data_IF_881008136639
#
_entry.id   IF_881008136639
#
_cell.length_a   1.000
_cell.length_b   1.000
_cell.length_c   1.000
_cell.angle_alpha   90.00
_cell.angle_beta   90.00
_cell.angle_gamma   90.00
#
_symmetry.space_group_name_H-M   'P 1'
#
loop_
_entity.id
_entity.type
_entity.pdbx_description
1 polymer ?
#
# COMPACT_ATOMS: atom_id res chain seq x y z
N UNK A 1 27.67 -2.23 10.15
CA UNK A 1 27.03 -2.04 9.14
C UNK A 1 25.53 -2.68 9.74
N UNK A 2 24.73 -1.71 9.93
CA UNK A 2 23.51 -2.33 10.52
C UNK A 2 22.97 -3.02 9.17
N UNK A 3 22.17 -4.35 9.38
CA UNK A 3 21.68 -4.73 8.05
C UNK A 3 20.83 -4.45 7.67
N UNK A 4 20.75 -4.92 6.67
CA UNK A 4 19.24 -4.39 5.42
C UNK A 4 17.98 -4.62 6.37
N UNK A 5 16.97 -4.00 6.80
CA UNK A 5 15.82 -4.46 6.83
C UNK A 5 14.91 -4.48 5.77
N UNK A 6 14.62 -6.22 5.77
CA UNK A 6 13.22 -6.95 5.25
C UNK A 6 12.33 -6.84 6.01
N UNK A 7 11.14 -6.71 5.04
CA UNK A 7 9.79 -6.98 5.13
C UNK A 7 9.16 -8.42 4.54
N UNK A 8 8.95 -9.28 5.13
CA UNK A 8 7.97 -10.45 4.62
C UNK A 8 6.52 -10.17 4.47
N UNK A 9 6.05 -10.57 3.52
CA UNK A 9 4.49 -11.06 3.05
C UNK A 9 4.28 -11.78 2.30
N UNK A 10 3.26 -12.32 3.45
CA UNK A 10 2.98 -14.20 2.69
C UNK A 10 2.16 -14.53 4.00
N UNK A 11 0.59 -15.05 3.82
CA UNK A 11 -0.83 -15.68 4.16
C UNK A 11 0.25 -17.01 4.47
N UNK A 12 0.77 -17.64 3.97
CA UNK A 12 1.05 -19.06 4.31
C UNK A 12 2.06 -18.75 5.25
N UNK A 13 2.13 -18.90 6.75
CA UNK A 13 2.97 -18.88 7.97
C UNK A 13 4.39 -20.08 7.65
N UNK A 14 4.41 -21.02 6.65
CA UNK A 14 5.20 -21.94 6.72
C UNK A 14 6.19 -21.09 5.74
N UNK A 15 5.66 -20.92 4.65
CA UNK A 15 6.46 -19.94 3.31
C UNK A 15 6.78 -18.92 4.04
N UNK A 16 6.52 -17.98 4.75
CA UNK A 16 7.15 -17.08 5.63
C UNK A 16 7.95 -17.52 6.59
N UNK A 17 8.08 -18.33 7.62
CA UNK A 17 8.86 -18.76 8.14
C UNK A 17 9.86 -19.53 7.85
N UNK A 18 9.96 -19.82 6.31
CA UNK A 18 11.12 -20.35 5.22
C UNK A 18 11.98 -19.08 5.28
N UNK A 19 10.95 -18.03 4.22
CA UNK A 19 11.44 -16.81 4.01
C UNK A 19 12.58 -16.30 4.81
N UNK A 20 12.07 -15.99 6.16
CA UNK A 20 12.30 -15.61 7.40
C UNK A 20 13.61 -16.30 7.77
N UNK A 21 13.91 -17.51 7.80
CA UNK A 21 14.91 -18.03 8.05
C UNK A 21 16.35 -18.11 7.12
N UNK A 22 16.24 -17.99 5.79
CA UNK A 22 16.94 -17.82 4.83
C UNK A 22 17.27 -16.41 4.60
N UNK A 23 16.53 -15.45 5.03
CA UNK A 23 16.99 -13.85 4.98
C UNK A 23 17.53 -13.51 6.21
N UNK A 24 17.77 -14.02 7.00
CA UNK A 24 18.13 -13.94 8.11
C UNK A 24 19.84 -14.59 7.85
N UNK A 25 19.56 -16.14 7.85
CA UNK A 25 21.35 -16.65 6.96
C UNK A 25 21.80 -15.80 6.11
N UNK A 26 21.21 -14.71 5.67
CA UNK A 26 22.35 -14.42 4.46
C UNK A 26 22.33 -12.74 5.09
N UNK A 27 22.13 -12.69 6.43
CA UNK A 27 22.36 -11.58 6.91
C UNK A 27 22.01 -10.32 7.23
N UNK A 28 20.61 -10.68 6.70
CA UNK A 28 19.66 -9.49 6.58
C UNK A 28 18.58 -9.26 8.07
N UNK A 29 18.20 -8.19 8.31
CA UNK A 29 17.17 -8.36 9.53
C UNK A 29 16.10 -8.35 8.80
N UNK A 30 14.88 -9.33 9.04
CA UNK A 30 13.53 -9.52 8.78
C UNK A 30 12.59 -8.56 9.98
N UNK A 31 11.94 -7.59 9.69
CA UNK A 31 11.71 -6.78 10.76
C UNK A 31 10.15 -7.27 11.17
N UNK A 32 9.73 -7.50 10.36
CA UNK A 32 8.09 -7.98 10.47
C UNK A 32 7.88 -8.80 9.36
N UNK A 33 6.86 -9.98 9.49
CA UNK A 33 6.01 -10.78 8.40
C UNK A 33 4.36 -10.21 8.66
N UNK A 34 3.83 -9.98 7.42
CA UNK A 34 2.47 -9.27 7.37
C UNK A 34 1.63 -10.18 6.54
N UNK A 35 0.72 -10.72 7.18
CA UNK A 35 -0.08 -12.09 6.67
C UNK A 35 -1.24 -11.32 6.03
N UNK A 36 -1.60 -10.15 5.45
CA UNK A 36 -2.23 -9.44 4.25
C UNK A 36 -1.77 -7.85 3.52
N UNK A 37 -2.23 -7.76 2.64
CA UNK A 37 -2.07 -6.81 2.13
C UNK A 37 -2.53 -4.95 2.82
N UNK A 38 -3.28 -4.91 3.86
CA UNK A 38 -3.57 -3.81 4.56
C UNK A 38 -2.40 -3.91 5.76
N UNK A 39 -1.92 -4.69 6.24
CA UNK A 39 -1.12 -4.97 7.16
C UNK A 39 0.59 -4.73 6.83
N UNK A 40 0.63 -5.41 5.22
CA UNK A 40 2.29 -5.11 4.90
C UNK A 40 2.36 -3.66 4.22
N UNK A 41 0.98 -2.83 3.66
CA UNK A 41 0.86 -1.09 3.91
C UNK A 41 1.71 -0.71 5.11
N UNK A 42 0.73 -0.86 6.77
CA UNK A 42 0.76 -0.18 7.52
C UNK A 42 2.52 -0.51 8.25
N UNK A 43 3.08 -2.08 8.13
CA UNK A 43 3.83 -2.29 8.41
C UNK A 43 5.11 -1.72 7.51
N UNK A 44 5.31 -1.41 6.05
CA UNK A 44 5.94 -0.70 5.37
C UNK A 44 5.77 0.91 6.01
N UNK A 45 5.04 1.50 6.15
CA UNK A 45 5.03 2.86 6.71
C UNK A 45 5.70 3.00 8.29
N UNK A 46 5.57 2.06 9.10
CA UNK A 46 5.84 2.23 10.34
C UNK A 46 7.33 2.02 10.45
N UNK A 47 7.57 0.40 10.03
CA UNK A 47 9.02 0.04 10.04
C UNK A 47 10.21 0.27 9.38
N UNK A 48 9.72 0.88 7.81
CA UNK A 48 10.46 1.38 6.84
C UNK A 48 11.08 0.38 6.29
N UNK A 49 11.14 -0.53 5.74
CA UNK A 49 11.92 -1.67 5.11
C UNK A 49 13.14 -1.24 4.23
N UNK A 50 14.03 -1.49 3.88
CA UNK A 50 14.88 -0.98 2.81
C UNK A 50 14.26 -2.39 1.82
N UNK A 51 13.31 -3.05 1.83
CA UNK A 51 13.21 -4.06 0.66
C UNK A 51 11.92 -4.69 1.42
N UNK A 52 11.09 -5.29 0.10
CA UNK A 52 9.80 -6.43 0.75
C UNK A 52 10.26 -7.31 -0.01
N UNK A 53 9.76 -8.55 0.33
CA UNK A 53 9.35 -9.73 -0.37
C UNK A 53 7.62 -10.00 -0.18
N UNK A 54 7.25 -10.07 -1.62
CA UNK A 54 5.77 -10.08 -1.38
C UNK A 54 5.27 -11.09 -2.11
N UNK A 55 4.66 -12.11 -1.18
CA UNK A 55 3.23 -12.85 -2.22
C UNK A 55 2.60 -12.49 -2.94
N UNK A 56 2.30 -12.43 -4.29
CA UNK A 56 1.33 -12.41 -5.22
C UNK A 56 -0.08 -12.60 -4.94
N UNK A 57 -0.50 -13.75 -3.87
CA UNK A 57 -1.42 -13.92 -3.48
C UNK A 57 -1.98 -14.00 -1.95
N UNK A 58 -2.22 -13.13 -1.56
CA UNK A 58 -3.04 -13.08 -0.29
C UNK A 58 -4.29 -13.52 -0.09
N UNK A 59 -4.80 -14.34 0.69
CA UNK A 59 -5.97 -15.16 1.09
C UNK A 59 -6.91 -13.88 1.19
N UNK A 60 -6.84 -12.47 1.68
CA UNK A 60 -7.57 -11.65 2.23
C UNK A 60 -7.56 -9.73 2.13
N UNK A 61 -9.07 -9.25 1.49
CA UNK A 61 -8.38 -7.65 1.35
C UNK A 61 -7.53 -7.94 0.41
N UNK A 62 -6.64 -6.70 0.36
CA UNK A 62 -5.95 -6.47 -1.07
C UNK A 62 -4.85 -7.02 -1.20
N UNK A 63 -5.24 -7.68 -2.71
CA UNK A 63 -3.92 -8.81 -3.16
C UNK A 63 -2.14 -8.31 -2.81
N UNK A 64 -1.73 -8.87 -3.39
CA UNK A 64 0.03 -8.68 -3.15
C UNK A 64 0.33 -7.06 -4.35
N UNK A 65 -0.33 -7.37 -5.22
CA UNK A 65 0.23 -6.71 -6.26
C UNK A 65 -0.33 -5.28 -5.71
N UNK A 66 -1.65 -5.25 -5.84
CA UNK A 66 -2.75 -4.20 -5.40
C UNK A 66 -1.43 -3.20 -4.05
N UNK A 67 -1.51 -4.11 -3.25
CA UNK A 67 -0.66 -3.76 -1.85
C UNK A 67 1.04 -3.56 -2.37
N UNK A 68 1.74 -3.89 -3.11
CA UNK A 68 2.97 -3.84 -3.42
C UNK A 68 3.59 -2.16 -4.70
N UNK A 69 2.15 -2.08 -5.52
CA UNK A 69 1.77 -0.88 -6.01
C UNK A 69 1.80 0.73 -5.18
N UNK A 70 0.89 0.50 -4.19
CA UNK A 70 0.63 1.21 -2.96
C UNK A 70 2.06 1.75 -2.30
N UNK A 71 2.89 0.39 -1.68
CA UNK A 71 4.17 0.82 -1.27
C UNK A 71 5.13 1.10 -2.14
N UNK A 72 5.16 0.63 -2.83
CA UNK A 72 5.82 1.58 -3.81
C UNK A 72 5.95 2.87 -4.40
N UNK A 73 4.53 3.21 -4.85
CA UNK A 73 4.02 4.48 -5.28
C UNK A 73 4.40 5.75 -4.01
N UNK A 74 4.11 5.14 -2.67
CA UNK A 74 4.05 6.17 -1.51
C UNK A 74 4.94 6.14 -0.75
N UNK A 75 5.97 5.04 -1.01
CA UNK A 75 7.14 4.93 0.15
C UNK A 75 8.16 4.78 -0.87
N UNK A 76 8.39 4.63 -1.89
CA UNK A 76 9.53 4.17 -2.69
C UNK A 76 10.13 2.60 -2.07
N UNK A 77 9.73 2.03 -1.49
CA UNK A 77 10.34 0.57 -1.36
C UNK A 77 10.07 -0.02 -2.58
N UNK A 78 11.52 -0.45 -2.83
CA UNK A 78 11.88 -1.92 -3.45
C UNK A 78 11.04 -3.11 -3.26
N UNK A 79 10.75 -3.81 -4.49
CA UNK A 79 9.57 -4.79 -4.24
C UNK A 79 10.30 -6.09 -4.69
N UNK A 80 10.26 -6.96 -4.31
CA UNK A 80 10.58 -8.53 -4.77
C UNK A 80 9.63 -9.36 -4.71
N UNK A 81 8.53 -9.87 -5.70
CA UNK A 81 7.77 -10.83 -6.02
C UNK A 81 8.12 -12.40 -5.86
N UNK A 82 7.33 -12.85 -4.81
CA UNK A 82 7.40 -14.31 -4.54
C UNK A 82 6.48 -15.00 -4.87
N UNK A 83 5.89 -16.11 -5.76
CA UNK A 83 4.78 -16.59 -6.36
C UNK A 83 5.09 -17.76 -6.42
N UNK A 84 3.93 -18.99 -5.80
CA UNK A 84 4.30 -19.94 -6.96
C UNK A 84 3.91 -20.12 -8.11
N UNK A 85 3.06 -20.02 -8.93
CA UNK A 85 2.39 -19.42 -10.29
C UNK A 85 1.67 -18.04 -10.45
N UNK A 86 2.30 -17.80 -11.06
CA UNK A 86 0.82 -16.44 -11.98
C UNK A 86 0.60 -16.89 -13.38
N UNK A 87 -0.76 -16.42 -13.63
CA UNK A 87 -1.03 -16.20 -15.07
C UNK A 87 -0.61 -15.10 -15.85
N UNK A 88 -0.71 -15.07 -16.92
CA UNK A 88 -0.34 -14.34 -17.61
C UNK A 88 -1.00 -12.67 -17.70
N UNK A 89 -2.26 -12.99 -16.91
CA UNK A 89 -2.67 -11.52 -16.59
C UNK A 89 -2.17 -10.93 -15.05
N UNK A 90 -1.97 -11.59 -14.71
CA UNK A 90 -1.39 -11.82 -13.11
C UNK A 90 0.02 -10.85 -13.41
N UNK A 91 0.79 -11.28 -14.48
CA UNK A 91 2.14 -11.23 -14.66
C UNK A 91 2.30 -9.95 -15.06
N UNK A 92 1.49 -9.95 -16.08
CA UNK A 92 1.02 -8.27 -16.81
C UNK A 92 0.54 -6.84 -15.55
N UNK A 93 0.18 -7.73 -14.95
CA UNK A 93 -0.56 -6.34 -13.60
C UNK A 93 0.99 -6.25 -12.95
N UNK A 94 1.40 -7.58 -12.27
CA UNK A 94 2.41 -7.04 -11.44
C UNK A 94 4.05 -6.35 -11.90
N UNK A 95 4.19 -6.78 -13.44
CA UNK A 95 4.71 -6.17 -14.35
C UNK A 95 4.67 -4.62 -13.90
N UNK A 96 2.98 -4.45 -14.03
CA UNK A 96 3.35 -2.84 -14.08
C UNK A 96 3.58 -2.01 -12.84
N UNK A 97 3.77 -2.91 -11.71
CA UNK A 97 4.23 -2.01 -10.61
C UNK A 97 5.56 -1.60 -10.19
N UNK A 98 6.53 -2.53 -11.65
CA UNK A 98 8.35 -2.03 -11.71
C UNK A 98 8.93 -2.71 -10.73
N UNK A 99 8.71 -4.22 -10.56
CA UNK A 99 8.98 -4.77 -8.93
C UNK A 99 10.93 -5.15 -9.63
N UNK A 100 11.51 -5.49 -8.50
CA UNK A 100 12.83 -5.53 -8.79
C UNK A 100 13.44 -7.02 -9.14
N UNK A 101 12.41 -8.18 -8.90
CA UNK A 101 12.61 -9.09 -9.24
C UNK A 101 11.48 -9.85 -8.47
N UNK A 102 11.62 -11.64 -9.33
CA UNK A 102 10.52 -12.21 -9.17
C UNK A 102 11.29 -13.47 -8.57
N UNK A 103 10.63 -14.30 -7.56
CA UNK A 103 11.54 -15.12 -7.26
C UNK A 103 9.56 -16.48 -7.18
N UNK A 104 10.52 -17.92 -7.80
CA UNK A 104 9.09 -18.95 -8.16
C UNK A 104 9.29 -19.61 -6.60
N UNK A 105 8.04 -20.42 -6.13
CA UNK A 105 8.33 -21.48 -5.05
C UNK A 105 8.34 -22.53 -5.90
N UNK A 106 9.24 -23.36 -5.59
CA UNK A 106 9.50 -23.46 -4.09
C UNK A 106 10.69 -22.71 -3.87
N UNK A 107 11.22 -21.93 -2.67
CA UNK A 107 12.31 -21.28 -2.14
C UNK A 107 13.57 -22.03 -2.32
N UNK A 108 14.41 -21.44 -2.94
CA UNK A 108 15.72 -21.55 -3.16
C UNK A 108 16.85 -20.21 -2.10
N UNK A 109 17.45 -20.52 -0.83
CA UNK A 109 18.65 -19.42 -0.89
C UNK A 109 19.17 -18.86 -1.71
N UNK A 110 19.52 -19.05 -2.50
CA UNK A 110 20.65 -18.59 -3.74
C UNK A 110 19.74 -17.53 -4.72
N UNK A 111 18.04 -17.94 -4.76
CA UNK A 111 17.45 -17.42 -5.59
C UNK A 111 17.08 -15.77 -5.02
N UNK A 112 16.91 -15.66 -3.83
CA UNK A 112 16.60 -15.17 -2.98
C UNK A 112 17.64 -14.15 -2.44
N UNK A 113 18.99 -14.60 -2.12
CA UNK A 113 20.21 -13.90 -1.89
C UNK A 113 20.00 -13.36 -3.35
N UNK A 114 20.09 -13.61 -4.53
CA UNK A 114 20.15 -13.00 -5.56
C UNK A 114 19.63 -12.14 -5.64
N UNK A 115 18.27 -12.21 -5.92
CA UNK A 115 16.78 -10.85 -6.15
C UNK A 115 17.16 -10.28 -5.10
N UNK A 116 17.56 -10.28 -3.69
CA UNK A 116 17.70 -9.47 -2.57
C UNK A 116 18.97 -8.28 -2.70
N UNK A 117 20.11 -9.02 -2.79
CA UNK A 117 21.05 -8.39 -3.31
C UNK A 117 21.17 -7.11 -4.70
N UNK A 118 20.63 -8.19 -5.78
CA UNK A 118 20.16 -6.86 -7.17
C UNK A 118 19.52 -6.02 -6.97
N UNK A 119 17.88 -5.92 -6.10
CA UNK A 119 17.06 -5.48 -5.29
C UNK A 119 17.60 -4.01 -4.60
N UNK A 120 18.50 -4.08 -3.66
CA UNK A 120 19.55 -3.04 -2.95
C UNK A 120 20.21 -2.60 -3.27
N UNK A 121 20.98 -3.06 -4.60
CA UNK A 121 21.85 -2.64 -5.44
C UNK A 121 21.33 -1.47 -6.28
N UNK A 122 20.11 -1.94 -7.17
CA UNK A 122 19.23 -0.77 -7.66
C UNK A 122 18.52 -0.13 -7.33
N UNK A 123 18.13 0.26 -5.67
CA UNK A 123 17.12 1.18 -4.97
C UNK A 123 18.23 2.31 -5.05
N UNK A 124 18.00 3.59 -5.53
CA UNK A 124 17.98 4.82 -5.02
C UNK A 124 18.53 4.70 -3.52
N UNK A 125 19.69 5.59 -3.04
CA UNK A 125 20.05 5.71 -1.76
C UNK A 125 18.90 6.55 -1.09
N UNK A 126 18.41 6.06 -0.55
CA UNK A 126 16.81 6.29 0.26
C UNK A 126 16.99 7.51 1.21
N UNK A 127 16.54 8.33 0.87
CA UNK A 127 16.91 9.73 1.41
C UNK A 127 15.79 9.47 2.94
N UNK A 128 16.37 9.14 3.75
CA UNK A 128 16.04 9.01 5.29
C UNK A 128 15.23 10.63 5.74
N UNK A 129 15.31 11.43 4.95
CA UNK A 129 14.40 12.55 5.02
C UNK A 129 13.24 12.93 4.39
N UNK A 130 12.55 12.06 3.24
CA UNK A 130 11.21 11.74 2.61
C UNK A 130 10.35 11.30 3.40
N UNK A 131 9.92 12.44 4.06
CA UNK A 131 8.76 12.18 4.84
C UNK A 131 7.65 12.49 4.36
N UNK A 132 7.00 11.49 4.38
CA UNK A 132 5.46 11.98 3.59
C UNK A 132 4.52 13.00 3.86
N UNK A 133 5.56 14.01 4.49
CA UNK A 133 5.17 15.68 4.47
C UNK A 133 4.47 16.19 3.13
N UNK A 134 4.52 15.61 1.84
CA UNK A 134 4.13 15.86 0.93
C UNK A 134 2.77 14.96 -0.14
N UNK A 135 2.60 13.92 0.56
CA UNK A 135 0.96 13.41 -0.23
C UNK A 135 0.28 13.50 0.60
N UNK A 136 -0.83 14.82 0.40
CA UNK A 136 -2.10 15.37 0.82
C UNK A 136 -3.02 13.96 0.79
N UNK A 137 -3.61 13.69 1.86
CA UNK A 137 -5.02 12.75 2.04
C UNK A 137 -5.68 12.28 0.90
N UNK A 138 -5.93 14.15 0.20
CA UNK A 138 -6.52 13.70 -1.27
C UNK A 138 -5.53 13.09 -2.55
N UNK A 139 -4.19 13.39 -2.15
CA UNK A 139 -3.48 12.75 -3.59
C UNK A 139 -3.60 11.13 -3.47
N UNK A 140 -3.82 10.63 -2.24
CA UNK A 140 -3.62 9.43 -1.58
C UNK A 140 -5.38 8.60 -2.06
N UNK A 141 -6.21 9.62 -2.00
CA UNK A 141 -7.30 9.03 -3.00
C UNK A 141 -7.88 9.56 -3.69
N UNK A 142 -6.84 10.16 -4.72
CA UNK A 142 -6.75 9.81 -6.26
C UNK A 142 -6.23 8.75 -6.64
N UNK A 143 -4.88 8.27 -6.05
CA UNK A 143 -4.30 7.00 -6.67
C UNK A 143 -5.04 5.93 -6.31
N UNK A 144 -5.72 5.63 -5.19
CA UNK A 144 -6.27 4.56 -4.46
C UNK A 144 -7.48 3.89 -5.15
N UNK A 145 -8.55 5.02 -5.29
CA UNK A 145 -9.53 5.03 -6.02
C UNK A 145 -10.04 5.87 -7.26
N UNK A 146 -9.36 5.64 -8.06
CA UNK A 146 -8.75 6.71 -9.00
C UNK A 146 -9.66 7.54 -9.31
N UNK A 147 -9.87 8.87 -8.39
CA UNK A 147 -10.71 9.66 -8.21
C UNK A 147 -10.51 11.10 -8.95
N UNK A 148 -11.06 12.17 -9.39
CA UNK A 148 -10.38 13.16 -10.05
C UNK A 148 -10.30 14.30 -8.56
N UNK A 149 -9.16 15.45 -8.15
CA UNK A 149 -8.55 15.94 -7.50
C UNK A 149 -10.02 16.42 -6.68
N UNK A 150 -10.95 16.82 -7.57
CA UNK A 150 -12.13 17.73 -7.12
C UNK A 150 -13.20 16.58 -6.22
N UNK A 151 -13.12 15.12 -7.11
CA UNK A 151 -13.45 14.44 -5.92
C UNK A 151 -12.98 13.58 -4.94
N UNK A 152 -11.48 13.80 -5.01
CA UNK A 152 -10.52 13.41 -3.71
C UNK A 152 -10.89 14.74 -2.46
N UNK A 153 -10.59 15.73 -2.74
CA UNK A 153 -11.16 17.12 -1.70
C UNK A 153 -12.48 16.82 -1.13
N UNK A 154 -13.36 16.42 -1.76
CA UNK A 154 -15.00 15.99 -1.55
C UNK A 154 -15.01 15.25 -0.51
N UNK A 155 -14.02 14.10 -0.98
CA UNK A 155 -14.05 12.70 0.01
C UNK A 155 -13.61 12.88 1.10
N UNK A 156 -12.24 13.55 1.12
CA UNK A 156 -11.76 13.90 2.17
C UNK A 156 -12.84 14.76 3.48
N UNK A 157 -13.26 15.97 2.71
CA UNK A 157 -14.28 16.77 3.42
C UNK A 157 -15.24 16.26 3.95
N UNK A 158 -15.93 14.52 3.32
CA UNK A 158 -17.16 14.38 3.39
C UNK A 158 -17.02 13.05 4.67
N UNK A 159 -15.38 12.55 5.22
CA UNK A 159 -14.69 12.06 5.84
C UNK A 159 -14.26 12.55 7.36
N UNK A 160 -13.66 14.10 7.28
CA UNK A 160 -14.04 15.19 7.94
C UNK A 160 -15.31 15.36 8.80
N UNK A 161 -16.22 15.77 7.43
CA UNK A 161 -17.75 16.30 7.94
C UNK A 161 -19.15 15.08 7.69
N UNK A 162 -19.35 14.35 8.26
CA UNK A 162 -20.85 13.44 7.73
C UNK A 162 -21.70 14.06 6.92
N UNK A 163 -22.20 15.30 7.28
CA UNK A 163 -23.32 16.21 6.79
C UNK A 163 -22.90 16.83 5.66
N UNK A 164 -23.54 16.49 4.35
CA UNK A 164 -23.56 16.41 3.06
C UNK A 164 -23.73 18.05 3.12
N UNK A 165 -24.43 18.77 3.52
CA UNK A 165 -24.60 20.39 3.94
C UNK A 165 -23.89 20.97 4.45
N UNK A 166 -22.32 20.74 5.48
CA UNK A 166 -21.48 21.07 5.79
C UNK A 166 -20.07 20.88 4.98
N UNK A 167 -19.94 19.64 4.29
CA UNK A 167 -19.39 19.65 3.27
C UNK A 167 -19.40 20.66 1.82
N UNK A 168 -20.86 20.80 1.25
CA UNK A 168 -20.98 21.68 0.63
C UNK A 168 -20.63 23.35 0.67
N UNK A 169 -21.03 23.46 2.18
CA UNK A 169 -20.79 24.75 2.50
C UNK A 169 -19.21 25.04 2.25
N UNK A 170 -18.60 24.05 3.33
CA UNK A 170 -16.95 24.22 3.46
C UNK A 170 -15.81 24.08 1.56
N UNK A 171 -16.74 23.98 1.01
CA UNK A 171 -16.36 23.27 -0.57
C UNK A 171 -16.44 25.00 -1.45
N UNK A 172 -17.76 25.51 -0.57
CA UNK A 172 -18.04 26.44 -1.45
C UNK A 172 -19.18 26.13 -3.20
N UNK A 173 -19.72 24.68 -2.69
CA UNK A 173 -20.42 24.53 -3.96
C UNK A 173 -22.31 24.25 -3.34
N UNK A 174 -22.73 23.81 -4.29
CA UNK A 174 -24.63 23.51 -4.46
C UNK A 174 -24.25 22.12 -3.70
N UNK A 175 -25.54 22.09 -3.31
CA UNK A 175 -26.01 20.56 -2.57
C UNK A 175 -26.39 19.61 -3.74
N UNK A 176 -26.90 19.98 -4.55
CA UNK A 176 -26.95 19.29 -6.05
C UNK A 176 -25.64 18.78 -6.71
N UNK A 177 -24.88 19.79 -6.72
CA UNK A 177 -23.34 19.24 -7.00
C UNK A 177 -22.86 18.64 -5.83
N UNK A 178 -22.72 18.58 -4.81
CA UNK A 178 -21.98 17.69 -3.83
C UNK A 178 -22.77 16.09 -3.96
N UNK A 179 -24.07 16.37 -3.93
CA UNK A 179 -24.90 14.62 -4.58
C UNK A 179 -24.56 14.23 -5.97
N UNK A 180 -23.84 14.87 -6.84
CA UNK A 180 -23.85 14.52 -7.68
C UNK A 180 -21.97 14.11 -7.74
N UNK A 181 -21.14 14.38 -7.19
CA UNK A 181 -19.70 14.29 -6.62
C UNK A 181 -20.08 12.85 -5.84
N UNK A 182 -20.83 12.46 -4.25
CA UNK A 182 -21.06 11.47 -3.80
C UNK A 182 -21.37 10.65 -5.11
N UNK A 183 -22.42 10.47 -6.15
CA UNK A 183 -23.04 9.24 -6.81
C UNK A 183 -21.42 8.99 -7.56
N UNK A 184 -20.91 9.91 -8.08
CA UNK A 184 -19.30 9.49 -8.86
C UNK A 184 -18.56 8.46 -7.82
N UNK A 185 -18.78 9.33 -6.78
CA UNK A 185 -17.41 8.49 -5.98
C UNK A 185 -18.19 6.78 -5.75
N UNK A 186 -19.41 6.70 -5.48
CA UNK A 186 -19.75 5.37 -5.15
C UNK A 186 -19.35 4.68 -6.07
N UNK A 187 -19.86 4.77 -7.36
CA UNK A 187 -19.54 4.69 -8.87
C UNK A 187 -17.94 3.84 -8.52
N UNK A 188 -16.90 4.84 -8.27
CA UNK A 188 -15.66 4.24 -8.69
C UNK A 188 -15.04 3.37 -6.96
N UNK A 189 -15.51 4.04 -6.34
CA UNK A 189 -15.02 2.98 -4.97
C UNK A 189 -15.98 1.64 -4.41
N UNK A 190 -17.27 1.26 -5.94
CA UNK A 190 -17.78 0.14 -5.34
C UNK A 190 -18.63 0.44 -3.98
N UNK A 191 -19.11 1.71 -3.83
CA UNK A 191 -19.82 1.86 -2.51
C UNK A 191 -21.71 2.27 -3.16
N UNK A 192 -22.60 2.45 -1.88
CA UNK A 192 -24.21 2.57 -2.60
C UNK A 192 -24.78 3.52 -1.65
N UNK A 193 -23.76 3.99 -0.11
CA UNK A 193 -24.48 4.63 0.77
C UNK A 193 -22.96 5.16 1.18
N UNK A 194 -23.07 6.38 2.07
CA UNK A 194 -22.54 6.95 2.82
C UNK A 194 -21.61 6.82 3.91
N UNK A 195 -22.54 6.01 4.66
CA UNK A 195 -22.05 5.52 5.89
C UNK A 195 -21.19 3.73 5.37
N UNK A 196 -21.20 3.25 4.47
CA UNK A 196 -20.03 2.23 3.39
C UNK A 196 -19.09 2.71 2.92
N UNK A 197 -19.84 3.97 2.39
CA UNK A 197 -17.93 4.55 1.59
C UNK A 197 -17.33 5.24 2.68
N UNK A 198 -17.66 5.80 3.83
CA UNK A 198 -16.52 6.62 4.87
C UNK A 198 -16.01 5.38 5.68
N UNK A 199 -16.87 4.15 5.99
CA UNK A 199 -16.14 2.93 6.91
C UNK A 199 -15.05 2.27 6.08
N UNK A 200 -15.29 2.48 4.41
CA UNK A 200 -14.31 1.81 3.76
C UNK A 200 -12.80 2.91 3.42
N UNK A 201 -13.35 3.94 4.13
CA UNK A 201 -11.79 4.96 3.54
C UNK A 201 -11.38 5.08 4.83
N UNK A 202 -12.16 5.20 6.15
CA UNK A 202 -11.27 5.31 7.04
C UNK A 202 -10.64 3.52 7.95
N UNK A 203 -11.44 2.47 7.56
CA UNK A 203 -10.94 1.50 7.63
C UNK A 203 -9.86 0.99 6.74
N UNK A 204 -10.27 1.28 5.81
CA UNK A 204 -9.00 0.89 4.77
C UNK A 204 -7.62 1.43 4.51
N UNK A 205 -7.07 1.32 3.39
CA UNK A 205 -5.62 1.70 2.76
C UNK A 205 -5.17 3.29 3.28
N UNK A 206 -6.50 4.29 3.17
CA UNK A 206 -6.63 5.63 2.79
C UNK A 206 -6.84 5.94 4.69
N UNK A 207 -7.56 5.47 4.88
CA UNK A 207 -7.89 6.01 6.20
C UNK A 207 -6.74 5.81 7.62
N UNK A 208 -5.79 4.57 7.28
CA UNK A 208 -4.72 4.56 7.84
C UNK A 208 -3.54 6.02 8.02
N UNK A 209 -3.75 6.16 6.61
CA UNK A 209 -3.00 7.12 6.24
C UNK A 209 -3.17 8.92 6.88
N UNK A 210 -4.63 9.16 7.50
CA UNK A 210 -5.36 10.10 8.10
C UNK A 210 -4.85 10.36 8.89
N UNK A 211 -4.82 9.51 10.14
CA UNK A 211 -4.70 9.31 11.28
C UNK A 211 -3.22 9.92 11.74
N UNK A 212 -2.60 9.88 11.22
CA UNK A 212 -1.47 10.26 10.92
C UNK A 212 -1.14 11.88 10.67
N UNK A 213 -1.94 12.45 10.05
CA UNK A 213 -1.76 13.89 10.20
C UNK A 213 -2.56 14.28 11.13
N UNK A 214 -2.96 14.00 12.06
CA UNK A 214 -4.16 14.53 13.36
C UNK A 214 -3.08 14.11 14.45
N UNK A 215 -2.15 12.99 14.78
CA UNK A 215 -1.02 12.98 15.70
C UNK A 215 0.07 13.76 15.74
N UNK A 216 0.27 14.33 14.74
CA UNK A 216 1.12 15.44 14.25
C UNK A 216 0.97 17.04 14.52
N UNK A 217 -0.16 17.36 14.23
CA UNK A 217 -0.37 18.54 14.57
C UNK A 217 -1.00 19.15 16.41
N UNK A 218 -0.64 17.84 16.95
CA UNK A 218 -0.75 18.21 18.67
C UNK A 218 0.71 18.30 19.56
#
# INVERSE_FOLDING_TARGET
MEGKKILIVDDDQTTASVMQLYVSNLGYQVIGIATDGNNAINMSRELRPDLLLMDIYLGKGLDGIDSAEIIHKHFGIPIVFVSAFADENTLKRAKAVNPMGYINKPLRETDLKTSIEFALAKSPPRNKNQSITGTSFENILVSLYSLTRSEARFLAKLVEYPELNVVAAALNISLSTAKTHLKRIYRKTDTNRQSVLVHKIVTGPAGFLLQRNINQSS
#
